data_IF_123596665110
#
_entry.id   IF_123596665110
#
_cell.length_a   1.000
_cell.length_b   1.000
_cell.length_c   1.000
_cell.angle_alpha   90.00
_cell.angle_beta   90.00
_cell.angle_gamma   90.00
#
_symmetry.space_group_name_H-M   'P 1'
#
loop_
_entity.id
_entity.type
_entity.pdbx_description
1 polymer ?
#
# COMPACT_ATOMS: atom_id res chain seq x y z
N UNK A 1 -7.83 18.45 1.86
CA UNK A 1 -7.30 17.12 2.48
C UNK A 1 -6.64 16.18 1.39
N UNK A 2 -5.62 15.64 2.07
CA UNK A 2 -4.74 14.49 0.54
C UNK A 2 -5.93 13.60 0.54
N UNK A 3 -5.90 12.97 -0.40
CA UNK A 3 -6.38 11.36 -1.11
C UNK A 3 -5.27 10.84 -1.95
N UNK A 4 -5.47 9.56 -1.62
CA UNK A 4 -4.72 8.66 -2.20
C UNK A 4 -5.51 7.58 -3.02
N UNK A 5 -4.90 7.69 -4.68
CA UNK A 5 -5.04 6.51 -5.56
C UNK A 5 -4.47 5.33 -5.44
N UNK A 6 -4.91 4.12 -5.15
CA UNK A 6 -4.13 3.13 -5.03
C UNK A 6 -5.23 2.30 -6.11
N UNK A 7 -5.50 2.14 -7.08
CA UNK A 7 -5.45 1.59 -8.16
C UNK A 7 -7.39 2.08 -8.10
N UNK A 8 -8.04 0.91 -7.78
CA UNK A 8 -9.64 1.01 -7.63
C UNK A 8 -9.89 1.59 -5.83
N UNK A 9 -8.87 1.99 -4.72
CA UNK A 9 -9.55 2.02 -3.57
C UNK A 9 -8.80 3.53 -3.59
N UNK A 10 -9.95 4.34 -3.16
CA UNK A 10 -9.81 5.87 -3.38
C UNK A 10 -9.40 5.85 -1.10
N UNK A 11 -8.41 6.38 -0.65
CA UNK A 11 -8.66 7.25 0.46
C UNK A 11 -8.37 8.26 0.57
N UNK A 12 -9.28 8.97 1.08
CA UNK A 12 -9.45 10.73 1.94
C UNK A 12 -8.42 10.44 2.98
N UNK A 13 -8.10 11.84 3.50
CA UNK A 13 -7.42 12.38 4.41
C UNK A 13 -8.08 11.80 6.07
N UNK A 14 -9.61 11.48 6.12
CA UNK A 14 -9.92 11.55 7.66
C UNK A 14 -10.24 9.91 7.32
N UNK A 15 -10.04 9.47 6.29
CA UNK A 15 -10.53 7.60 6.64
C UNK A 15 -8.14 7.11 6.43
N UNK A 16 -7.83 8.28 6.70
CA UNK A 16 -6.52 7.99 6.55
C UNK A 16 -6.58 8.00 8.62
N UNK A 17 -6.56 9.04 9.18
CA UNK A 17 -6.82 9.14 10.11
C UNK A 17 -7.16 8.01 11.40
N UNK A 18 -8.31 7.30 10.49
CA UNK A 18 -9.07 6.17 11.45
C UNK A 18 -8.09 4.62 10.80
N UNK A 19 -7.62 4.67 10.23
CA UNK A 19 -6.73 3.44 9.81
C UNK A 19 -5.35 3.10 10.60
N UNK A 20 -5.14 4.50 10.96
CA UNK A 20 -3.68 4.82 11.57
C UNK A 20 -4.17 4.73 12.92
N UNK A 21 -4.97 5.14 13.22
CA UNK A 21 -5.32 4.93 14.88
C UNK A 21 -5.74 3.49 15.17
N UNK A 22 -6.44 2.83 14.05
CA UNK A 22 -7.11 1.28 14.08
C UNK A 22 -5.89 0.28 14.24
N UNK A 23 -4.83 0.63 13.53
CA UNK A 23 -4.03 -0.10 13.27
C UNK A 23 -2.58 -0.05 14.10
N UNK A 24 -2.09 1.13 14.85
CA UNK A 24 -1.53 1.68 15.74
C UNK A 24 0.04 2.14 14.81
N UNK A 25 -0.61 3.19 13.63
CA UNK A 25 0.37 3.19 12.96
C UNK A 25 0.88 4.74 12.75
N UNK A 26 1.94 4.98 13.20
CA UNK A 26 1.83 6.64 13.00
C UNK A 26 1.53 7.32 11.84
N UNK A 27 0.88 8.66 12.06
CA UNK A 27 0.00 9.08 10.84
C UNK A 27 0.96 9.77 9.69
N UNK A 28 2.16 9.95 10.02
CA UNK A 28 3.74 9.88 9.09
C UNK A 28 4.47 9.02 8.62
N UNK A 29 4.05 7.82 8.79
CA UNK A 29 4.40 6.60 7.52
C UNK A 29 3.38 6.10 6.87
N UNK A 30 2.08 6.70 6.86
CA UNK A 30 0.86 5.87 6.09
C UNK A 30 0.98 6.06 4.50
N UNK A 31 1.92 7.78 4.31
CA UNK A 31 2.11 7.91 3.25
C UNK A 31 3.54 7.24 2.39
N UNK A 32 4.27 6.93 3.78
CA UNK A 32 5.48 5.84 2.96
C UNK A 32 4.86 4.54 2.62
N UNK A 33 3.68 4.41 3.60
CA UNK A 33 3.38 2.65 3.37
C UNK A 33 3.18 2.78 2.00
N UNK A 34 2.20 3.83 1.36
CA UNK A 34 1.84 3.56 -0.17
C UNK A 34 3.18 3.66 -1.24
N UNK A 35 3.88 4.79 -0.57
CA UNK A 35 4.95 4.72 -1.79
C UNK A 35 5.92 3.25 -1.27
N UNK A 36 5.67 2.90 0.07
CA UNK A 36 6.16 1.25 -0.18
C UNK A 36 5.63 0.37 -1.58
N UNK A 37 4.08 0.42 -1.26
CA UNK A 37 3.50 -0.51 -2.12
C UNK A 37 4.08 -0.45 -3.72
N UNK A 38 3.84 1.18 -4.18
CA UNK A 38 4.36 1.74 -4.80
C UNK A 38 5.40 1.02 -5.81
N UNK A 39 6.16 0.98 -4.70
CA UNK A 39 7.93 0.73 -5.29
C UNK A 39 8.05 -0.78 -5.24
N UNK A 40 7.17 -1.58 -4.48
CA UNK A 40 6.84 -3.14 -4.67
C UNK A 40 6.66 -3.25 -5.87
N UNK A 41 5.59 -2.83 -6.71
CA UNK A 41 5.31 -3.02 -7.90
C UNK A 41 5.79 -2.25 -9.23
N UNK A 42 6.60 -1.41 -8.63
CA UNK A 42 7.80 -1.35 -10.17
C UNK A 42 8.85 -2.05 -9.48
N UNK A 43 9.12 -2.74 -8.84
CA UNK A 43 10.71 -2.81 -8.47
C UNK A 43 11.49 -4.21 -9.18
N UNK A 44 10.03 -5.11 -9.23
CA UNK A 44 10.25 -7.36 -9.25
C UNK A 44 9.72 -7.23 -10.16
N UNK A 45 10.22 -8.62 -10.83
CA UNK A 45 9.60 -9.28 -12.05
C UNK A 45 8.62 -10.20 -11.38
N UNK A 46 8.20 -10.33 -10.45
CA UNK A 46 7.34 -11.26 -9.69
C UNK A 46 6.48 -11.24 -8.52
N UNK A 47 5.19 -11.37 -8.42
CA UNK A 47 4.51 -11.02 -7.14
C UNK A 47 5.45 -11.37 -5.94
N UNK A 48 5.79 -12.32 -6.02
CA UNK A 48 6.59 -12.77 -4.71
C UNK A 48 7.77 -12.58 -4.29
N UNK A 49 9.03 -11.89 -4.93
CA UNK A 49 9.94 -10.28 -5.14
C UNK A 49 9.38 -9.41 -4.52
N UNK A 50 7.93 -8.99 -5.46
CA UNK A 50 7.19 -7.74 -4.58
C UNK A 50 6.93 -7.54 -2.93
N UNK A 51 6.64 -9.23 -2.75
CA UNK A 51 5.74 -9.45 -1.45
C UNK A 51 7.60 -9.87 -0.28
N UNK A 52 8.15 -10.39 -0.74
CA UNK A 52 9.74 -10.71 -0.18
C UNK A 52 10.07 -9.10 0.02
N UNK A 53 10.34 -8.00 -1.04
CA UNK A 53 10.50 -6.42 -0.69
C UNK A 53 10.00 -5.72 0.66
N UNK A 54 8.62 -5.74 0.07
CA UNK A 54 7.19 -5.15 1.41
C UNK A 54 7.95 -5.80 2.94
N UNK A 55 7.90 -6.98 2.92
CA UNK A 55 8.25 -7.47 4.25
C UNK A 55 9.71 -7.41 4.60
N UNK A 56 10.83 -7.10 3.83
CA UNK A 56 12.32 -6.84 4.18
C UNK A 56 11.81 -5.12 5.07
N UNK A 57 10.81 -4.85 4.01
CA UNK A 57 10.92 -3.05 4.56
C UNK A 57 9.91 -2.64 5.41
N UNK A 58 8.77 -3.48 5.79
CA UNK A 58 7.96 -3.16 6.84
C UNK A 58 7.68 -4.13 7.72
N UNK A 59 6.64 -4.08 8.78
CA UNK A 59 6.41 -5.51 9.85
C UNK A 59 5.48 -5.19 10.75
N UNK A 60 4.64 -6.17 10.97
CA UNK A 60 3.55 -5.94 11.87
C UNK A 60 2.67 -5.45 11.40
N UNK A 61 1.57 -4.37 11.59
CA UNK A 61 0.57 -3.25 11.19
C UNK A 61 0.93 -2.82 10.20
N UNK A 62 2.10 -2.33 9.58
CA UNK A 62 2.40 -1.36 7.94
C UNK A 62 2.48 -2.54 7.21
N UNK A 63 3.10 -3.72 7.15
CA UNK A 63 3.23 -4.38 6.54
C UNK A 63 2.13 -5.34 6.10
N UNK A 64 1.28 -5.35 7.16
CA UNK A 64 -0.43 -5.84 6.57
C UNK A 64 -0.85 -4.67 5.10
N UNK A 65 -0.46 -3.71 5.56
CA UNK A 65 -1.53 -2.21 5.21
C UNK A 65 -0.73 -1.98 3.76
N UNK A 66 0.66 -2.23 3.61
CA UNK A 66 1.32 -2.20 2.51
C UNK A 66 0.92 -3.62 1.48
N UNK A 67 0.85 -4.97 1.77
CA UNK A 67 0.13 -5.53 1.00
C UNK A 67 -1.23 -5.08 0.81
N UNK A 68 -2.04 -4.88 1.66
CA UNK A 68 -3.17 -4.41 0.79
C UNK A 68 -3.04 -3.66 -0.02
N UNK A 69 -2.78 -2.34 -0.01
CA UNK A 69 -2.06 -1.45 -1.07
C UNK A 69 -1.59 -2.21 -1.98
N UNK A 70 -0.31 -3.12 -1.65
CA UNK A 70 -0.16 -3.74 -3.34
C UNK A 70 -1.07 -4.13 -3.92
N UNK A 71 -1.71 -5.06 -3.30
CA UNK A 71 -2.73 -6.07 -4.03
C UNK A 71 -3.85 -5.09 -4.52
N UNK A 72 -4.32 -4.46 -4.12
CA UNK A 72 -5.00 -3.61 -5.27
C UNK A 72 -4.15 -2.64 -6.30
N UNK A 73 -3.24 -1.85 -6.14
CA UNK A 73 -2.33 -1.75 -7.15
C UNK A 73 -2.25 -2.78 -8.70
N UNK A 74 -2.19 -4.11 -8.20
CA UNK A 74 -1.65 -5.30 -9.09
C UNK A 74 -3.44 -5.18 -9.64
N UNK A 75 -4.23 -5.41 -8.59
CA UNK A 75 -6.13 -5.80 -9.20
C UNK A 75 -6.11 -4.55 -10.57
N UNK A 76 -5.77 -3.22 -10.14
CA UNK A 76 -5.65 -1.85 -11.35
C UNK A 76 -4.75 -2.22 -12.48
N UNK A 77 -4.31 -3.12 -12.28
CA UNK A 77 -2.98 -3.07 -13.70
C UNK A 77 -3.21 -4.24 -14.41
N UNK A 78 -3.64 -5.24 -13.69
CA UNK A 78 -4.79 -6.24 -14.62
C UNK A 78 -5.87 -6.00 -15.79
N UNK A 79 -6.60 -4.86 -14.99
CA UNK A 79 -8.11 -4.45 -15.48
C UNK A 79 -7.88 -3.46 -16.44
N UNK A 80 -6.05 -2.95 -16.78
CA UNK A 80 -5.99 -2.45 -17.56
C UNK A 80 -5.37 -2.69 -18.86
N UNK A 81 -5.00 -3.87 -18.74
CA UNK A 81 -4.48 -5.09 -20.13
C UNK A 81 -5.64 -5.49 -20.56
N UNK A 82 -6.24 -5.97 -20.30
CA UNK A 82 -7.74 -6.13 -20.53
C UNK A 82 -8.61 -5.13 -21.79
#
# INVERSE_FOLDING_TARGET
MPEYELGTLRVIGHDVEKLTQALDIPDDRFEGLIDLARQAWEYEETVSESIEFLAKNAIGSELVVALVFFGRIWEDSEEREE
#
